data_IF_154922950846
#
_entry.id   IF_154922950846
#
_cell.length_a   1.000
_cell.length_b   1.000
_cell.length_c   1.000
_cell.angle_alpha   90.00
_cell.angle_beta   90.00
_cell.angle_gamma   90.00
#
_symmetry.space_group_name_H-M   'P 1'
#
loop_
_entity.id
_entity.type
_entity.pdbx_description
1 polymer ?
#
# COMPACT_ATOMS: atom_id res chain seq x y z
N UNK A 1 -29.36 -16.78 -72.94
CA UNK A 1 -28.76 -15.64 -71.82
C UNK A 1 -28.99 -16.51 -70.59
N UNK A 2 -28.06 -16.55 -69.83
CA UNK A 2 -27.60 -16.94 -68.40
C UNK A 2 -27.30 -15.86 -67.54
N UNK A 3 -28.04 -15.72 -66.62
CA UNK A 3 -27.75 -14.61 -65.74
C UNK A 3 -26.77 -14.89 -64.80
N UNK A 4 -25.81 -15.14 -63.78
CA UNK A 4 -24.95 -15.55 -63.21
C UNK A 4 -25.44 -14.64 -62.19
N UNK A 5 -25.62 -15.22 -60.89
CA UNK A 5 -25.60 -14.70 -59.35
C UNK A 5 -24.56 -14.59 -58.89
N UNK A 6 -24.19 -13.63 -58.50
CA UNK A 6 -22.97 -13.53 -57.61
C UNK A 6 -23.29 -13.10 -56.30
N UNK A 7 -22.82 -14.06 -55.34
CA UNK A 7 -23.31 -14.12 -53.83
C UNK A 7 -22.07 -13.39 -53.35
N UNK A 8 -22.65 -11.97 -52.42
CA UNK A 8 -21.21 -11.83 -51.39
C UNK A 8 -21.49 -12.66 -50.21
N UNK A 9 -20.45 -13.07 -49.63
CA UNK A 9 -20.41 -13.65 -48.15
C UNK A 9 -19.71 -11.93 -47.24
N UNK A 10 -20.39 -11.68 -45.95
CA UNK A 10 -20.28 -10.84 -45.36
C UNK A 10 -19.49 -11.51 -44.09
N UNK A 11 -18.31 -11.21 -44.24
CA UNK A 11 -16.99 -11.43 -43.09
C UNK A 11 -17.22 -10.39 -42.02
N UNK A 12 -18.40 -11.51 -41.03
CA UNK A 12 -18.14 -10.42 -39.54
C UNK A 12 -16.84 -10.00 -38.69
N UNK A 13 -15.90 -9.61 -39.26
CA UNK A 13 -15.12 -9.12 -38.10
C UNK A 13 -15.98 -8.72 -36.48
N UNK A 14 -15.45 -9.99 -35.67
CA UNK A 14 -15.65 -10.22 -34.63
C UNK A 14 -15.05 -9.56 -32.96
N UNK A 15 -14.64 -7.72 -33.44
CA UNK A 15 -13.97 -7.51 -32.44
C UNK A 15 -14.12 -7.79 -31.14
N UNK A 16 -13.61 -8.94 -30.55
CA UNK A 16 -13.64 -9.23 -29.00
C UNK A 16 -12.94 -7.89 -28.41
N UNK A 17 -14.24 -7.16 -27.70
CA UNK A 17 -14.01 -5.91 -26.88
C UNK A 17 -13.48 -6.47 -25.02
N UNK A 18 -12.14 -7.25 -24.84
CA UNK A 18 -11.96 -7.53 -23.79
C UNK A 18 -12.14 -6.22 -23.36
N UNK A 19 -12.94 -5.99 -22.23
CA UNK A 19 -13.35 -5.34 -21.18
C UNK A 19 -12.59 -5.22 -19.87
N UNK A 20 -11.79 -4.85 -19.85
CA UNK A 20 -10.52 -4.71 -17.96
C UNK A 20 -11.07 -4.27 -17.77
N UNK A 21 -12.34 -5.34 -17.03
CA UNK A 21 -12.99 -5.34 -15.59
C UNK A 21 -12.31 -4.74 -14.67
N UNK A 22 -12.81 -3.79 -13.62
CA UNK A 22 -12.59 -3.80 -12.02
C UNK A 22 -12.32 -4.88 -11.42
N UNK A 23 -11.04 -4.83 -10.93
CA UNK A 23 -10.60 -6.16 -10.39
C UNK A 23 -10.68 -5.66 -8.97
N UNK A 24 -11.73 -6.51 -7.65
CA UNK A 24 -11.73 -6.26 -6.37
C UNK A 24 -11.19 -7.59 -5.78
N UNK A 25 -9.61 -6.88 -4.70
CA UNK A 25 -9.25 -8.20 -4.09
C UNK A 25 -9.62 -7.91 -2.61
N UNK A 26 -10.33 -8.97 -2.16
CA UNK A 26 -10.54 -9.40 -0.73
C UNK A 26 -9.37 -9.49 0.19
N UNK A 27 -9.25 -8.79 1.10
CA UNK A 27 -8.32 -8.51 2.26
C UNK A 27 -8.86 -9.47 3.70
N UNK A 28 -8.40 -10.45 3.65
CA UNK A 28 -8.58 -11.28 5.06
C UNK A 28 -7.92 -10.88 6.21
N UNK A 29 -8.57 -10.98 7.59
CA UNK A 29 -8.00 -10.62 8.64
C UNK A 29 -7.24 -11.38 9.25
N UNK A 30 -5.88 -11.14 9.71
CA UNK A 30 -4.49 -11.72 10.56
C UNK A 30 -4.93 -11.01 12.08
N UNK A 31 -3.50 -11.29 12.13
CA UNK A 31 -3.29 -10.80 13.66
C UNK A 31 -3.33 -9.03 14.27
N UNK A 32 -4.30 -8.88 15.30
CA UNK A 32 -4.67 -7.61 15.21
C UNK A 32 -5.91 -7.46 14.18
N UNK A 33 -5.64 -5.68 13.76
CA UNK A 33 -6.17 -5.16 12.68
C UNK A 33 -5.32 -5.75 11.68
N UNK A 34 -4.23 -6.27 11.59
CA UNK A 34 -3.34 -6.06 10.11
C UNK A 34 -4.48 -7.25 9.08
N UNK A 35 -3.83 -7.12 7.57
CA UNK A 35 -4.76 -7.61 6.81
C UNK A 35 -4.19 -8.56 5.92
N UNK A 36 -4.21 -9.50 5.64
CA UNK A 36 -3.74 -10.58 4.34
C UNK A 36 -4.24 -10.66 3.06
N UNK A 37 -3.83 -10.76 2.04
CA UNK A 37 -4.18 -10.61 0.62
C UNK A 37 -3.47 -12.34 0.59
N UNK A 38 -5.02 -13.41 -0.75
CA UNK A 38 -3.91 -14.13 -1.15
C UNK A 38 -3.44 -13.99 -2.52
N UNK A 39 -2.35 -14.73 -2.78
CA UNK A 39 -1.18 -14.60 -3.95
C UNK A 39 -1.26 -15.65 -4.35
N UNK A 40 -1.62 -16.03 -5.91
CA UNK A 40 -1.06 -17.16 -6.83
C UNK A 40 0.28 -16.74 -7.54
N UNK A 41 1.62 -17.54 -7.52
CA UNK A 41 2.48 -17.82 -7.76
C UNK A 41 2.90 -19.53 -8.41
N UNK A 42 2.43 -19.03 -9.77
CA UNK A 42 3.16 -20.48 -10.93
C UNK A 42 1.86 -21.48 -10.29
N UNK A 43 0.44 -20.81 -9.76
CA UNK A 43 -0.90 -21.88 -9.95
C UNK A 43 -0.76 -22.39 -8.58
N UNK A 44 -0.28 -21.29 -7.15
CA UNK A 44 -0.19 -22.16 -5.89
C UNK A 44 -0.56 -20.79 -5.65
N UNK A 45 -1.34 -21.18 -4.01
CA UNK A 45 -1.97 -20.49 -3.80
C UNK A 45 -0.84 -19.90 -2.11
N UNK A 46 -0.57 -18.65 -1.89
CA UNK A 46 0.05 -17.95 -0.60
C UNK A 46 -1.07 -17.02 -0.07
N UNK A 47 -0.34 -16.89 1.20
CA UNK A 47 -0.77 -15.90 1.90
C UNK A 47 0.12 -14.71 2.16
N UNK A 48 0.01 -13.09 2.02
CA UNK A 48 0.44 -12.32 1.99
C UNK A 48 0.59 -11.35 3.02
N UNK A 49 1.13 -10.88 3.29
CA UNK A 49 0.33 -9.44 4.50
C UNK A 49 0.57 -8.09 4.09
N UNK A 50 -0.82 -7.59 3.36
CA UNK A 50 -0.45 -6.43 3.13
C UNK A 50 -0.46 -4.96 3.62
N UNK A 51 0.34 -4.37 3.64
CA UNK A 51 1.61 -3.33 3.69
C UNK A 51 1.78 -2.00 3.13
N UNK A 52 1.08 -1.57 3.23
CA UNK A 52 1.52 -0.13 2.26
C UNK A 52 2.70 0.92 3.06
N UNK A 53 3.33 0.52 4.06
CA UNK A 53 4.73 0.94 4.72
C UNK A 53 5.57 -0.26 4.73
N UNK A 54 5.56 -0.95 4.13
CA UNK A 54 6.37 -2.08 3.72
C UNK A 54 7.73 -1.87 2.75
N UNK A 55 7.72 -0.65 2.25
CA UNK A 55 8.38 -0.39 0.76
C UNK A 55 8.35 -1.32 -0.30
N UNK A 56 8.67 -2.91 -0.18
CA UNK A 56 8.83 -3.50 -1.22
C UNK A 56 7.73 -5.07 -1.04
N UNK A 57 7.59 -5.32 -2.11
CA UNK A 57 6.68 -6.40 -2.09
C UNK A 57 8.35 -8.11 -2.13
N UNK A 58 7.77 -8.55 -1.01
CA UNK A 58 8.88 -9.50 -0.75
C UNK A 58 8.60 -11.14 -0.43
N UNK A 59 8.89 -11.92 -0.69
CA UNK A 59 8.69 -13.42 -0.82
C UNK A 59 9.60 -14.12 0.86
N UNK A 60 9.12 -14.68 1.70
CA UNK A 60 9.36 -16.09 2.44
C UNK A 60 10.88 -16.58 1.85
N UNK A 61 12.00 -16.97 2.20
CA UNK A 61 13.29 -17.99 1.92
C UNK A 61 12.56 -19.30 1.40
N UNK A 62 11.07 -19.55 2.02
CA UNK A 62 10.76 -21.12 1.93
C UNK A 62 9.97 -20.57 0.39
N UNK A 63 9.53 -20.04 0.06
CA UNK A 63 8.93 -19.53 -1.22
C UNK A 63 10.07 -19.73 -1.98
N UNK A 64 11.01 -19.20 -1.54
CA UNK A 64 11.78 -18.95 -3.08
C UNK A 64 12.65 -20.15 -3.09
N UNK A 65 12.94 -20.72 -1.71
CA UNK A 65 13.86 -22.24 -2.68
C UNK A 65 12.57 -23.28 -2.85
N UNK A 66 11.54 -23.13 -2.67
CA UNK A 66 10.67 -23.92 -3.26
C UNK A 66 10.05 -23.69 -5.16
N UNK A 67 10.53 -22.17 -5.28
CA UNK A 67 10.27 -22.01 -6.89
C UNK A 67 11.86 -22.22 -7.25
N UNK A 68 12.99 -23.01 -6.51
CA UNK A 68 13.95 -22.82 -6.94
C UNK A 68 14.74 -21.24 -7.59
N UNK A 69 14.30 -20.21 -6.92
CA UNK A 69 14.68 -19.12 -7.47
C UNK A 69 16.13 -18.67 -6.93
N UNK A 70 17.22 -18.07 -8.27
CA UNK A 70 18.16 -17.88 -7.95
C UNK A 70 18.56 -16.71 -7.38
N UNK A 71 19.14 -16.51 -6.31
CA UNK A 71 19.51 -15.42 -5.31
C UNK A 71 20.68 -14.70 -6.16
N UNK A 72 20.72 -13.72 -6.10
CA UNK A 72 21.96 -12.73 -6.36
C UNK A 72 21.93 -11.34 -5.92
N UNK A 73 22.87 -10.75 -5.28
CA UNK A 73 22.94 -9.38 -5.16
C UNK A 73 22.16 -9.11 -3.61
N UNK A 74 22.02 -7.84 -2.98
CA UNK A 74 21.57 -7.46 -2.13
C UNK A 74 21.04 -6.35 -2.48
N UNK A 75 19.93 -5.97 -1.29
CA UNK A 75 19.36 -4.17 -1.03
C UNK A 75 19.54 -4.13 0.08
N UNK A 76 19.53 -2.56 0.44
CA UNK A 76 19.24 -2.16 1.58
C UNK A 76 18.02 -1.20 1.90
N UNK A 77 17.29 -1.74 2.91
CA UNK A 77 16.14 -0.99 3.59
C UNK A 77 16.50 -0.47 4.64
N UNK A 78 15.31 0.33 5.17
CA UNK A 78 15.73 0.94 6.40
C UNK A 78 13.84 0.37 7.33
N UNK A 79 14.02 -0.09 8.49
CA UNK A 79 12.18 -0.25 9.05
C UNK A 79 12.20 1.56 9.48
N UNK A 80 11.31 1.62 10.03
CA UNK A 80 11.00 3.13 10.52
C UNK A 80 11.82 3.31 11.87
N UNK A 81 12.18 2.65 12.35
CA UNK A 81 13.82 2.79 13.83
C UNK A 81 14.84 3.32 13.10
N UNK A 82 15.26 2.92 11.83
CA UNK A 82 16.38 3.46 11.21
C UNK A 82 17.41 2.28 11.49
N UNK A 83 16.75 1.01 11.33
CA UNK A 83 17.46 0.10 12.15
C UNK A 83 17.73 -0.39 10.30
N UNK A 84 19.42 -0.74 9.86
CA UNK A 84 19.42 -1.47 8.73
C UNK A 84 18.72 -2.81 8.15
N UNK A 85 17.97 -3.00 7.52
CA UNK A 85 17.58 -4.35 6.46
C UNK A 85 18.52 -4.45 5.45
N UNK A 86 18.84 -5.41 5.28
CA UNK A 86 19.30 -6.41 4.24
C UNK A 86 18.49 -7.46 3.71
N UNK A 87 18.48 -7.04 2.31
CA UNK A 87 16.91 -8.03 1.93
C UNK A 87 17.86 -8.84 0.34
N UNK A 88 17.94 -9.67 0.10
CA UNK A 88 18.25 -11.06 -1.16
C UNK A 88 17.25 -10.30 -2.21
N UNK A 89 17.92 -10.09 -3.28
CA UNK A 89 17.40 -10.23 -4.65
C UNK A 89 17.45 -11.50 -5.09
N UNK A 90 16.39 -11.97 -5.75
CA UNK A 90 16.08 -13.13 -6.43
C UNK A 90 15.23 -12.80 -8.06
N UNK A 91 15.40 -13.36 -9.03
CA UNK A 91 14.98 -12.98 -10.28
C UNK A 91 13.23 -12.66 -10.09
N UNK A 92 13.17 -11.97 -10.54
CA UNK A 92 11.19 -10.96 -10.51
C UNK A 92 10.78 -11.00 -9.16
N UNK A 93 11.33 -11.24 -7.97
CA UNK A 93 10.95 -10.69 -6.71
C UNK A 93 12.03 -10.35 -5.36
N UNK A 94 11.97 -9.97 -4.96
CA UNK A 94 12.88 -9.71 -3.49
C UNK A 94 12.22 -10.64 -2.44
N UNK A 95 13.38 -10.81 -1.59
CA UNK A 95 13.32 -12.26 -0.54
C UNK A 95 13.31 -10.88 1.16
N UNK A 96 12.60 -11.45 2.24
CA UNK A 96 12.87 -10.91 3.41
C UNK A 96 12.41 -12.10 4.57
N UNK A 97 13.13 -11.99 5.75
CA UNK A 97 12.97 -12.80 7.04
C UNK A 97 11.68 -11.60 7.99
N UNK A 98 10.72 -12.25 7.91
CA UNK A 98 9.69 -12.13 8.93
C UNK A 98 9.54 -12.07 10.47
N UNK A 99 9.26 -11.41 11.49
CA UNK A 99 9.83 -12.14 12.65
C UNK A 99 8.66 -12.66 13.03
N UNK A 100 9.62 -13.85 14.16
CA UNK A 100 9.23 -15.46 14.20
C UNK A 100 7.92 -15.13 15.06
N UNK A 101 7.37 -14.58 15.44
CA UNK A 101 6.52 -14.01 16.75
C UNK A 101 5.35 -14.07 15.99
N UNK A 102 5.20 -13.92 14.95
CA UNK A 102 3.93 -14.03 13.92
C UNK A 102 3.48 -15.20 13.33
N UNK A 103 1.88 -15.39 13.61
CA UNK A 103 1.49 -16.57 12.65
C UNK A 103 2.26 -16.59 10.68
N UNK A 104 2.53 -18.00 10.58
CA UNK A 104 2.84 -17.97 9.22
C UNK A 104 2.43 -16.99 8.37
N UNK A 105 3.50 -16.72 7.80
CA UNK A 105 2.86 -15.65 6.21
C UNK A 105 3.85 -15.38 5.35
N UNK A 106 3.67 -15.94 4.32
CA UNK A 106 4.34 -16.59 2.98
C UNK A 106 5.09 -14.97 2.05
N UNK A 107 4.61 -14.13 2.73
CA UNK A 107 5.11 -13.27 2.19
C UNK A 107 4.68 -11.39 2.80
N UNK A 108 5.38 -10.20 1.73
CA UNK A 108 4.45 -9.16 2.30
C UNK A 108 4.50 -8.54 0.79
N UNK A 109 2.79 -7.97 0.39
CA UNK A 109 2.82 -7.13 -0.58
C UNK A 109 2.38 -5.67 -0.36
N UNK A 110 3.43 -4.96 -1.31
CA UNK A 110 3.65 -3.68 -0.85
C UNK A 110 2.50 -2.63 -1.83
N UNK A 111 2.43 -1.39 -1.80
CA UNK A 111 2.19 -0.30 -2.58
C UNK A 111 2.52 -0.71 -4.26
N UNK A 112 4.65 -0.90 -4.03
CA UNK A 112 5.00 -1.06 -5.07
C UNK A 112 4.21 -2.23 -6.52
N UNK A 113 3.71 -3.20 -5.89
CA UNK A 113 3.60 -4.26 -6.79
C UNK A 113 1.81 -3.59 -7.47
N UNK A 114 1.35 -2.00 -7.63
CA UNK A 114 0.54 -1.98 -8.14
C UNK A 114 0.37 -0.40 -8.90
N UNK A 115 2.28 -0.34 -9.26
CA UNK A 115 2.46 1.52 -9.34
C UNK A 115 2.03 1.86 -10.84
N UNK A 116 1.70 0.38 -12.01
CA UNK A 116 0.99 0.36 -13.15
C UNK A 116 -0.16 0.53 -13.32
N UNK A 117 -0.89 1.13 -11.71
CA UNK A 117 -2.57 0.77 -11.77
C UNK A 117 -2.76 2.04 -11.22
N UNK A 118 -4.08 2.34 -11.00
CA UNK A 118 -4.59 3.08 -10.30
C UNK A 118 -5.93 2.11 -8.86
N UNK A 119 -5.12 2.42 -7.88
CA UNK A 119 -5.86 1.83 -7.37
C UNK A 119 -6.85 2.40 -5.68
N UNK A 120 -7.83 1.63 -5.41
CA UNK A 120 -8.86 2.64 -4.29
C UNK A 120 -8.47 1.34 -3.27
N UNK A 121 -8.06 1.70 -2.66
CA UNK A 121 -8.37 0.91 -0.88
C UNK A 121 -9.57 1.09 0.25
N UNK A 122 -10.54 0.74 0.37
CA UNK A 122 -11.45 0.62 1.40
C UNK A 122 -11.13 -0.19 2.60
N UNK A 123 -10.29 -0.01 3.38
CA UNK A 123 -9.95 -0.94 4.23
C UNK A 123 -11.28 -1.45 5.65
N UNK A 124 -11.89 -0.12 5.93
CA UNK A 124 -13.47 -0.38 6.33
C UNK A 124 -14.03 -1.86 5.32
N UNK A 125 -14.01 -1.82 4.72
CA UNK A 125 -14.90 -2.84 3.63
C UNK A 125 -13.40 -3.85 3.40
N UNK A 126 -12.69 -4.34 3.54
CA UNK A 126 -11.44 -5.04 3.88
C UNK A 126 -11.24 -5.35 2.06
N UNK A 127 -11.30 -4.35 1.50
CA UNK A 127 -10.73 -4.50 0.31
C UNK A 127 -10.00 -3.40 -0.96
N UNK A 128 -9.38 -3.56 -1.47
CA UNK A 128 -8.62 -3.22 -2.17
C UNK A 128 -8.89 -3.59 -3.82
N UNK A 129 -8.84 -2.31 -4.80
CA UNK A 129 -10.21 -2.32 -6.07
C UNK A 129 -8.74 -2.11 -7.44
N UNK A 130 -8.62 -2.37 -8.45
CA UNK A 130 -7.73 -2.09 -9.04
C UNK A 130 -8.61 -1.85 -9.77
N UNK A 131 -8.99 -0.30 -10.20
CA UNK A 131 -9.28 0.77 -11.14
C UNK A 131 -8.84 0.76 -12.59
N UNK A 132 -10.04 0.34 -13.40
CA UNK A 132 -10.00 0.50 -14.75
C UNK A 132 -9.88 1.73 -15.11
N UNK A 133 -9.34 2.11 -16.51
CA UNK A 133 -9.78 3.83 -17.16
C UNK A 133 -10.98 4.46 -16.51
N UNK A 134 -12.11 3.66 -16.65
CA UNK A 134 -13.78 3.94 -16.50
C UNK A 134 -13.90 3.69 -14.74
N UNK A 135 -13.75 3.13 -14.51
CA UNK A 135 -13.96 3.10 -12.88
C UNK A 135 -13.00 4.12 -12.22
N UNK A 136 -11.93 4.51 -12.53
CA UNK A 136 -10.83 5.29 -11.82
C UNK A 136 -11.81 6.86 -11.74
N UNK A 137 -12.71 7.05 -12.80
CA UNK A 137 -12.85 8.14 -13.34
C UNK A 137 -13.90 8.54 -12.43
N UNK A 138 -15.30 7.40 -12.14
CA UNK A 138 -15.80 7.19 -11.04
C UNK A 138 -15.21 7.32 -9.48
N UNK A 139 -14.22 6.20 -9.04
CA UNK A 139 -13.65 6.64 -8.14
C UNK A 139 -13.00 7.71 -7.72
N UNK A 140 -12.40 8.68 -8.55
CA UNK A 140 -12.17 10.38 -8.34
C UNK A 140 -12.81 10.69 -8.47
N UNK A 141 -14.09 11.23 -8.63
CA UNK A 141 -15.16 12.03 -8.85
C UNK A 141 -15.59 12.36 -7.18
N UNK A 142 -15.88 13.72 -6.93
CA UNK A 142 -16.13 14.16 -5.49
C UNK A 142 -14.77 13.69 -4.77
N UNK A 143 -14.07 13.38 -5.09
CA UNK A 143 -12.76 12.67 -3.32
C UNK A 143 -12.28 14.11 -3.54
N UNK A 144 -11.70 14.53 -2.35
CA UNK A 144 -10.63 15.31 -2.12
C UNK A 144 -9.29 15.25 -2.33
N UNK A 145 -8.84 15.61 -2.93
CA UNK A 145 -7.07 15.48 -3.63
C UNK A 145 -6.61 15.77 -2.15
N UNK A 146 -5.71 15.06 -1.62
CA UNK A 146 -4.98 15.60 -0.43
C UNK A 146 -3.21 15.39 -0.60
N UNK A 147 -2.71 16.18 -0.25
CA UNK A 147 -1.38 16.79 -0.55
C UNK A 147 -0.31 15.26 0.22
N UNK A 148 0.53 14.76 -1.26
CA UNK A 148 0.67 13.53 -0.92
C UNK A 148 2.59 13.68 -1.37
N UNK A 149 3.04 12.82 -0.66
CA UNK A 149 4.61 12.50 -1.16
C UNK A 149 4.75 11.23 -1.62
N UNK A 150 5.42 10.50 -2.86
CA UNK A 150 5.58 9.24 -2.91
C UNK A 150 7.26 9.38 -2.88
N UNK A 151 8.19 8.12 -2.05
CA UNK A 151 9.28 8.38 -1.85
C UNK A 151 9.62 7.06 -2.16
N UNK A 152 10.94 6.79 -3.29
CA UNK A 152 11.33 5.20 -4.38
C UNK A 152 12.54 4.99 -2.81
N UNK A 153 13.43 4.27 -2.54
CA UNK A 153 14.18 3.45 -1.54
C UNK A 153 15.40 3.78 -2.33
N UNK A 154 16.44 3.95 -2.08
CA UNK A 154 17.84 3.94 -2.68
C UNK A 154 17.96 3.68 -4.04
N UNK A 155 17.23 1.79 -4.34
CA UNK A 155 17.55 1.45 -5.58
C UNK A 155 16.21 1.47 -6.03
N UNK A 156 15.78 2.73 -5.87
CA UNK A 156 13.86 2.56 -6.72
C UNK A 156 13.58 1.02 -6.64
N UNK A 157 13.46 -0.37 -5.56
CA UNK A 157 12.54 -1.04 -5.40
C UNK A 157 11.46 -1.02 -4.16
N UNK A 158 11.52 0.20 -3.93
CA UNK A 158 10.87 0.69 -2.55
C UNK A 158 10.07 1.18 -3.37
N UNK A 159 8.69 1.70 -2.37
CA UNK A 159 7.73 3.11 -2.72
C UNK A 159 7.01 3.17 -1.10
N UNK A 160 6.83 4.15 -0.99
CA UNK A 160 6.18 4.37 0.18
C UNK A 160 5.42 5.96 -0.42
N UNK A 161 4.43 6.27 0.58
CA UNK A 161 3.41 7.08 0.32
C UNK A 161 3.24 7.79 1.78
N UNK A 162 3.70 9.48 1.50
CA UNK A 162 3.52 9.87 3.03
C UNK A 162 2.21 11.11 2.51
N UNK A 163 1.31 11.43 3.92
CA UNK A 163 0.56 11.98 3.92
C UNK A 163 1.20 13.28 4.76
N UNK A 164 0.28 14.20 4.26
CA UNK A 164 0.64 15.68 4.51
C UNK A 164 -0.49 16.00 5.73
N UNK A 165 -0.03 16.15 6.85
CA UNK A 165 -1.42 16.43 8.31
C UNK A 165 -0.52 17.98 8.55
N UNK A 166 -1.41 19.02 7.81
CA UNK A 166 -0.87 20.14 8.30
C UNK A 166 -1.21 20.73 9.78
N UNK A 167 -0.54 21.31 10.84
CA UNK A 167 -0.47 21.58 11.83
C UNK A 167 0.86 22.79 12.59
N UNK A 168 -0.22 23.98 12.85
CA UNK A 168 0.00 24.85 13.07
C UNK A 168 1.14 25.46 11.93
N UNK A 169 0.80 25.72 11.01
CA UNK A 169 1.15 26.45 10.08
C UNK A 169 2.60 25.57 9.47
N UNK A 170 3.02 24.45 9.90
CA UNK A 170 3.79 23.48 9.62
C UNK A 170 2.87 22.27 9.17
N UNK A 171 3.98 21.67 7.89
CA UNK A 171 3.34 20.12 7.25
C UNK A 171 3.85 19.03 7.61
N UNK A 172 3.78 18.03 7.92
CA UNK A 172 4.16 16.92 9.14
C UNK A 172 3.29 15.67 8.02
N UNK A 173 4.65 14.82 7.31
CA UNK A 173 4.72 13.90 6.42
C UNK A 173 4.54 12.06 7.27
N UNK A 174 3.49 11.89 7.26
CA UNK A 174 3.38 10.88 7.79
C UNK A 174 3.18 9.62 6.88
N UNK A 175 3.62 8.25 7.17
CA UNK A 175 3.91 7.02 6.25
C UNK A 175 2.16 6.28 6.25
N UNK A 176 1.47 6.33 5.17
CA UNK A 176 0.42 5.45 5.03
C UNK A 176 0.68 4.17 5.07
N UNK A 177 1.05 3.66 6.31
CA UNK A 177 0.89 2.53 6.64
C UNK A 177 0.08 1.20 7.13
N UNK A 178 -0.75 0.62 6.43
CA UNK A 178 -1.90 -0.46 7.37
C UNK A 178 -0.88 -1.66 7.69
N UNK A 179 0.39 -1.82 8.12
CA UNK A 179 1.26 -2.40 9.14
C UNK A 179 1.34 -2.44 10.39
N UNK A 180 0.62 -1.06 10.58
CA UNK A 180 0.74 -0.27 11.76
C UNK A 180 -0.58 -0.25 12.66
N UNK A 181 -0.79 -1.70 12.94
CA UNK A 181 -2.21 -2.38 14.04
C UNK A 181 -2.45 -1.48 15.06
N UNK A 182 -1.11 -0.79 15.81
CA UNK A 182 -0.97 -0.42 17.15
C UNK A 182 -1.80 1.49 16.85
N UNK A 183 -1.29 2.12 17.75
CA UNK A 183 -1.62 3.33 17.74
C UNK A 183 -0.97 4.37 16.71
N UNK A 184 -1.61 5.55 16.87
CA UNK A 184 -0.70 6.95 15.93
C UNK A 184 0.91 7.03 15.83
N UNK A 185 1.90 7.01 15.45
CA UNK A 185 3.20 6.95 15.40
C UNK A 185 3.64 8.29 15.44
N UNK A 186 4.48 9.28 16.41
CA UNK A 186 5.13 10.40 16.05
C UNK A 186 6.47 10.40 16.20
N UNK A 187 7.34 10.76 15.77
CA UNK A 187 8.58 11.09 16.27
C UNK A 187 8.92 11.75 17.28
N UNK A 188 9.99 11.70 17.89
CA UNK A 188 10.15 12.93 18.52
C UNK A 188 10.31 13.86 19.31
N UNK A 189 10.64 14.41 17.74
CA UNK A 189 10.28 15.52 17.15
C UNK A 189 9.41 16.31 16.70
N UNK A 190 8.43 15.47 16.33
CA UNK A 190 6.79 15.89 15.78
C UNK A 190 5.69 15.71 17.55
N UNK A 191 6.36 14.93 18.07
CA UNK A 191 5.64 14.85 19.85
C UNK A 191 6.21 16.04 20.51
N UNK A 192 7.13 16.60 20.39
CA UNK A 192 8.29 17.60 21.14
C UNK A 192 6.97 19.03 20.49
N UNK A 193 7.17 19.27 19.08
CA UNK A 193 6.59 20.02 18.56
C UNK A 193 5.34 19.81 19.02
N UNK A 194 4.62 18.99 18.85
CA UNK A 194 3.08 18.77 19.70
C UNK A 194 1.96 19.48 20.62
N UNK A 195 4.03 19.30 21.37
CA UNK A 195 3.54 19.44 22.47
C UNK A 195 3.22 18.19 23.99
N UNK A 196 3.54 17.27 23.46
CA UNK A 196 3.56 15.66 23.35
C UNK A 196 3.99 15.15 24.30
N UNK A 197 4.41 14.14 24.97
CA UNK A 197 5.09 13.63 26.12
C UNK A 197 6.17 13.22 24.94
N UNK A 198 7.33 13.27 25.26
CA UNK A 198 8.68 12.42 24.51
C UNK A 198 8.98 10.98 25.07
N UNK A 199 8.43 10.75 26.32
CA UNK A 199 8.38 9.39 26.42
C UNK A 199 7.97 8.07 25.78
N UNK A 200 8.92 7.46 25.67
CA UNK A 200 9.25 6.44 24.28
C UNK A 200 8.43 5.38 25.00
N UNK A 201 7.99 5.10 26.39
CA UNK A 201 6.88 3.58 27.22
C UNK A 201 5.35 4.36 27.15
N UNK A 202 5.46 5.78 27.57
CA UNK A 202 3.86 6.43 27.60
C UNK A 202 3.23 6.83 26.69
N UNK A 203 2.05 5.84 26.52
CA UNK A 203 0.94 6.84 25.33
C UNK A 203 0.40 8.14 25.74
N UNK A 204 0.49 9.13 24.59
CA UNK A 204 0.24 10.35 24.96
C UNK A 204 -1.47 10.16 24.34
N UNK A 205 -2.07 11.53 25.49
CA UNK A 205 -3.61 11.26 25.18
C UNK A 205 -3.92 11.78 23.74
N UNK A 206 -5.13 11.37 23.96
CA UNK A 206 -5.91 11.66 22.30
C UNK A 206 -5.32 13.58 21.42
N UNK A 207 -4.82 13.12 20.20
CA UNK A 207 -4.25 14.00 19.79
C UNK A 207 -4.87 14.10 18.36
N UNK A 208 -5.59 15.37 18.40
CA UNK A 208 -6.39 15.98 16.84
C UNK A 208 -5.06 16.04 15.78
N UNK A 209 -5.85 15.67 14.69
CA UNK A 209 -5.07 16.14 13.49
C UNK A 209 -5.87 15.90 12.25
N UNK A 210 -5.25 17.16 11.17
CA UNK A 210 -6.60 16.78 9.85
C UNK A 210 -5.64 15.87 9.01
N UNK A 211 -6.66 15.46 8.11
CA UNK A 211 -6.20 14.50 6.70
C UNK A 211 -7.23 15.09 5.82
N UNK A 212 -7.06 16.15 4.73
CA UNK A 212 -7.94 16.75 3.85
C UNK A 212 -8.85 17.75 4.85
N UNK A 213 -10.12 17.41 4.90
CA UNK A 213 -11.02 18.32 5.11
C UNK A 213 -11.34 17.80 6.87
N UNK A 214 -11.37 16.61 7.22
CA UNK A 214 -11.39 15.89 8.33
C UNK A 214 -10.88 16.04 9.45
N UNK A 215 -11.01 16.62 10.55
CA UNK A 215 -10.28 16.26 12.00
C UNK A 215 -10.42 15.12 12.41
N UNK A 216 -9.43 14.17 12.97
CA UNK A 216 -9.34 12.69 13.78
C UNK A 216 -8.66 13.20 15.03
N UNK A 217 -9.44 12.24 15.63
CA UNK A 217 -8.52 12.53 16.77
C UNK A 217 -8.53 10.32 16.85
N UNK A 218 -7.06 10.40 17.49
CA UNK A 218 -6.14 9.20 17.71
C UNK A 218 -5.91 9.18 18.93
N UNK A 219 -5.17 8.54 19.91
CA UNK A 219 -3.87 8.33 20.43
C UNK A 219 -2.83 7.83 19.89
N UNK A 220 -2.00 8.76 20.66
CA UNK A 220 -0.91 8.52 19.52
C UNK A 220 0.76 8.08 20.83
N UNK A 221 1.34 7.52 20.20
CA UNK A 221 2.49 6.94 20.87
C UNK A 221 3.73 7.54 19.92
N UNK A 222 5.14 8.11 21.29
CA UNK A 222 5.85 8.59 20.47
C UNK A 222 7.06 7.64 20.37
N UNK A 223 8.01 7.24 19.21
CA UNK A 223 8.75 6.20 18.90
C UNK A 223 9.83 7.04 18.65
N UNK A 224 10.81 6.73 18.53
CA UNK A 224 12.50 7.11 17.28
C UNK A 224 12.13 6.76 16.12
N UNK A 225 11.86 7.34 15.18
CA UNK A 225 11.34 6.88 14.23
C UNK A 225 11.98 8.00 13.03
N UNK A 226 12.15 7.37 11.84
CA UNK A 226 13.17 8.22 10.79
C UNK A 226 11.69 9.18 10.28
N UNK A 227 10.32 8.85 10.10
CA UNK A 227 9.77 9.96 9.52
C UNK A 227 8.68 10.51 11.00
N UNK A 228 7.96 11.72 10.18
CA UNK A 228 7.76 12.67 11.24
C UNK A 228 6.42 11.95 12.19
N UNK A 229 6.01 10.92 11.41
CA UNK A 229 5.09 9.56 11.78
C UNK A 229 4.61 8.97 10.86
N UNK A 230 3.30 7.84 11.54
CA UNK A 230 3.30 6.85 11.02
C UNK A 230 1.72 6.57 10.95
N UNK A 231 0.72 6.46 10.12
CA UNK A 231 -0.85 6.46 10.17
C UNK A 231 -1.18 5.01 10.19
N UNK A 232 -1.89 4.67 11.23
CA UNK A 232 -2.51 3.31 11.96
C UNK A 232 -3.46 3.03 10.99
N UNK A 233 -3.37 1.77 11.04
CA UNK A 233 -4.78 1.09 10.70
C UNK A 233 -6.17 1.43 10.59
N UNK A 234 -6.71 2.50 12.33
CA UNK A 234 -7.41 2.57 12.58
C UNK A 234 -7.96 4.07 11.74
N UNK A 235 -6.96 5.22 11.82
CA UNK A 235 -7.04 5.99 11.19
C UNK A 235 -7.83 5.43 9.36
N UNK A 236 -6.29 5.27 8.73
CA UNK A 236 -7.02 4.59 7.47
C UNK A 236 -8.36 4.23 7.56
N UNK A 237 -8.89 3.28 7.81
CA UNK A 237 -10.54 2.79 8.40
C UNK A 237 -11.13 3.94 7.62
N UNK A 238 -10.75 4.97 8.24
CA UNK A 238 -11.94 6.05 7.86
C UNK A 238 -12.36 6.75 6.88
N UNK A 239 -11.08 6.35 6.06
CA UNK A 239 -11.47 7.09 4.97
C UNK A 239 -11.23 5.63 3.34
N UNK A 240 -11.88 6.34 2.48
CA UNK A 240 -11.14 5.64 1.16
C UNK A 240 -10.14 6.56 0.15
N UNK A 241 -9.09 5.79 0.05
CA UNK A 241 -8.45 6.08 -0.88
C UNK A 241 -8.33 5.89 -1.63
N UNK A 242 -8.15 6.58 -3.31
CA UNK A 242 -7.69 6.06 -4.30
C UNK A 242 -6.39 6.78 -5.10
N UNK A 243 -5.43 5.94 -5.41
CA UNK A 243 -4.43 6.12 -5.50
C UNK A 243 -4.04 6.22 -6.98
N UNK A 244 -3.23 7.43 -7.55
CA UNK A 244 -2.63 7.18 -8.48
C UNK A 244 -1.11 7.33 -8.60
N UNK A 245 -0.48 6.19 -8.96
CA UNK A 245 0.75 6.35 -8.80
C UNK A 245 1.31 6.93 -10.07
N UNK A 246 1.03 6.92 -11.18
CA UNK A 246 1.80 7.69 -12.29
C UNK A 246 1.87 8.95 -12.28
N UNK A 247 0.85 9.53 -11.46
CA UNK A 247 0.78 11.26 -11.04
C UNK A 247 0.62 11.52 -10.04
N UNK A 248 1.37 10.46 -8.99
CA UNK A 248 1.85 10.96 -7.65
C UNK A 248 0.51 11.81 -6.81
N UNK A 249 -0.21 11.21 -6.89
CA UNK A 249 -1.38 11.86 -6.50
C UNK A 249 -2.53 10.61 -5.72
N UNK A 250 -3.18 11.24 -4.50
CA UNK A 250 -3.61 10.36 -3.50
C UNK A 250 -5.18 11.57 -3.09
N UNK A 251 -6.20 10.71 -3.57
CA UNK A 251 -7.69 11.69 -2.98
C UNK A 251 -8.12 10.41 -2.04
N UNK A 252 -8.83 11.21 -1.12
CA UNK A 252 -9.55 10.38 -0.24
C UNK A 252 -11.48 10.69 -0.18
N UNK A 253 -11.92 10.58 0.56
CA UNK A 253 -13.72 10.25 0.79
C UNK A 253 -14.00 9.73 2.36
#
# INVERSE_FOLDING_TARGET
MKTKKTFFTLLFLGISIWGFGQDTIRLKPYIENMKTVEVIIEGEKYNFLFDTGGGGTLISPEIAKHFNKKIYGSATGFRMSGEIIKVQKSDHISMTILPKEFPKIDGLISLKSFTDHILTLNLAKNTIIIESHSSSKKAIHRKHLVSSRFANGLEATELNIFLNLPKDNQSYWFLLDSGNSGPLLLSTETAATWKLSKDKDQMNSETPFIIGKKTFTSKSFTRDIIYDGVLNFEAMCSYIFTIDFKNNRVWIE
#
